data_IF_702749471022
#
_entry.id   IF_702749471022
#
_cell.length_a   1.000
_cell.length_b   1.000
_cell.length_c   1.000
_cell.angle_alpha   90.00
_cell.angle_beta   90.00
_cell.angle_gamma   90.00
#
_symmetry.space_group_name_H-M   'P 1'
#
loop_
_entity.id
_entity.type
_entity.pdbx_description
1 polymer ?
#
# COMPACT_ATOMS: atom_id res chain seq x y z
N UNK A 1 0.66 27.14 -3.79
CA UNK A 1 1.98 26.54 -4.34
C UNK A 1 1.91 26.45 -5.84
N UNK A 2 3.44 26.16 -6.47
CA UNK A 2 3.34 26.47 -7.90
C UNK A 2 3.25 25.25 -8.43
N UNK A 3 4.28 24.30 -7.40
CA UNK A 3 4.84 22.95 -7.94
C UNK A 3 5.30 21.90 -6.95
N UNK A 4 4.09 20.71 -6.64
CA UNK A 4 4.55 20.13 -5.64
C UNK A 4 5.33 18.82 -6.13
N UNK A 5 6.00 18.11 -5.31
CA UNK A 5 7.21 16.93 -6.22
C UNK A 5 7.21 15.81 -4.46
N UNK A 6 6.63 14.90 -4.53
CA UNK A 6 6.93 13.99 -4.08
C UNK A 6 7.64 12.34 -4.71
N UNK A 7 8.13 11.90 -3.52
CA UNK A 7 9.67 10.72 -4.32
C UNK A 7 9.38 9.67 -3.32
N UNK A 8 9.25 8.45 -3.46
CA UNK A 8 8.65 7.28 -2.65
C UNK A 8 8.03 7.79 -1.17
N UNK A 9 7.18 8.28 -1.77
CA UNK A 9 6.43 8.32 -0.12
C UNK A 9 5.27 7.83 -0.38
N UNK A 10 4.52 7.76 -1.59
CA UNK A 10 2.91 7.65 -1.40
C UNK A 10 2.51 6.09 -1.28
N UNK A 11 3.60 5.36 -1.51
CA UNK A 11 3.58 3.92 -1.72
C UNK A 11 3.35 3.48 0.45
N UNK A 12 3.35 4.39 1.41
CA UNK A 12 3.46 4.33 2.03
C UNK A 12 2.02 4.57 2.75
N UNK A 13 1.45 3.84 3.34
CA UNK A 13 -0.25 4.06 4.30
C UNK A 13 -0.34 4.78 5.22
N UNK A 14 -1.24 5.66 5.57
CA UNK A 14 -1.33 6.07 6.56
C UNK A 14 -1.56 5.55 7.96
N UNK A 15 -2.25 4.21 7.36
CA UNK A 15 -2.13 2.90 8.44
C UNK A 15 -2.31 1.66 7.89
N UNK A 16 -1.94 0.71 8.79
CA UNK A 16 -2.54 -1.08 8.00
C UNK A 16 -3.80 -1.16 8.02
N UNK A 17 -4.38 -1.31 6.73
CA UNK A 17 -5.86 -1.75 6.65
C UNK A 17 -6.86 -2.27 7.58
N UNK A 18 -7.45 -1.74 8.39
CA UNK A 18 -8.29 -2.20 9.46
C UNK A 18 -8.93 -3.56 9.16
N UNK A 19 -9.39 -3.36 8.07
CA UNK A 19 -9.97 -4.83 7.37
C UNK A 19 -9.64 -6.11 6.99
N UNK A 20 -7.88 -5.89 7.79
CA UNK A 20 -6.98 -7.25 7.96
C UNK A 20 -7.20 -7.65 8.94
N UNK A 21 -8.41 -7.20 9.56
CA UNK A 21 -8.46 -8.03 11.36
C UNK A 21 -10.01 -8.36 11.40
N UNK A 22 -10.13 -9.80 11.74
CA UNK A 22 -11.84 -9.86 11.98
C UNK A 22 -12.24 -8.88 13.08
N UNK A 23 -13.47 -9.40 13.35
CA UNK A 23 -14.27 -9.46 14.92
C UNK A 23 -13.41 -9.65 15.88
N UNK A 24 -12.77 -10.03 16.41
CA UNK A 24 -12.17 -11.08 17.42
C UNK A 24 -10.68 -10.38 17.45
N UNK A 25 -10.16 -9.34 16.22
CA UNK A 25 -9.02 -8.74 16.04
C UNK A 25 -7.64 -9.47 15.69
N UNK A 26 -8.26 -10.98 14.79
CA UNK A 26 -7.47 -11.91 14.20
C UNK A 26 -7.32 -11.38 12.85
N UNK A 27 -5.86 -11.78 12.33
CA UNK A 27 -5.60 -11.23 11.22
C UNK A 27 -6.01 -12.24 10.13
N UNK A 28 -6.27 -11.61 9.28
CA UNK A 28 -6.58 -12.70 8.16
C UNK A 28 -5.38 -12.90 7.10
N UNK A 29 -4.18 -12.67 6.96
CA UNK A 29 -2.65 -12.33 6.58
C UNK A 29 -1.67 -13.15 7.56
N UNK A 30 -2.52 -14.40 8.37
CA UNK A 30 -1.75 -14.98 9.23
C UNK A 30 -0.12 -15.47 8.72
N UNK A 31 0.96 -15.18 8.96
CA UNK A 31 2.26 -15.63 8.80
C UNK A 31 2.89 -14.77 7.52
N UNK A 32 2.03 -13.99 7.07
CA UNK A 32 2.80 -12.85 6.34
C UNK A 32 2.92 -11.37 6.46
N UNK A 33 3.87 -10.98 6.09
CA UNK A 33 3.94 -9.62 6.64
C UNK A 33 3.07 -8.32 5.48
N UNK A 34 2.89 -8.88 4.49
CA UNK A 34 2.67 -7.97 3.46
C UNK A 34 1.42 -8.68 2.41
N UNK A 35 1.12 -8.71 1.68
CA UNK A 35 0.64 -10.07 0.20
C UNK A 35 1.37 -10.24 -0.15
N UNK A 36 1.09 -11.58 -0.61
CA UNK A 36 2.60 -12.53 -0.60
C UNK A 36 1.31 -13.82 -1.45
N UNK A 37 1.93 -14.65 -2.12
CA UNK A 37 1.17 -15.91 -2.79
C UNK A 37 0.30 -16.32 -1.51
N UNK A 38 0.65 -16.96 -0.49
CA UNK A 38 -0.63 -17.21 0.57
C UNK A 38 -1.79 -16.07 0.65
N UNK A 39 -1.35 -15.26 0.68
CA UNK A 39 -2.62 -14.44 0.94
C UNK A 39 -3.98 -14.17 0.10
N UNK A 40 -5.08 -14.47 1.16
CA UNK A 40 -6.30 -14.35 0.26
C UNK A 40 -6.39 -13.16 -0.35
N UNK A 41 -7.92 -13.11 -0.96
CA UNK A 41 -7.60 -12.15 -2.32
C UNK A 41 -8.22 -10.87 -1.36
N UNK A 42 -8.90 -10.81 0.01
CA UNK A 42 -9.57 -10.18 0.48
C UNK A 42 -8.51 -9.15 1.42
N UNK A 43 -6.80 -9.78 1.53
CA UNK A 43 -6.12 -8.89 2.11
C UNK A 43 -5.18 -7.97 0.73
N UNK A 44 -5.20 -8.53 -0.55
CA UNK A 44 -4.67 -7.29 -1.09
C UNK A 44 -6.35 -6.14 -1.50
N UNK A 45 -7.26 -6.88 -1.63
CA UNK A 45 -8.58 -5.44 -1.08
C UNK A 45 -8.49 -4.59 -0.42
N UNK A 46 -8.25 -4.93 1.16
CA UNK A 46 -8.15 -4.19 2.01
C UNK A 46 -7.06 -3.11 1.85
N UNK A 47 -5.65 -3.99 1.36
CA UNK A 47 -4.97 -2.79 1.26
C UNK A 47 -5.20 -1.99 -0.06
N UNK A 48 -5.49 -2.35 -0.94
CA UNK A 48 -6.48 -1.26 -2.25
C UNK A 48 -6.75 -0.74 -1.93
N UNK A 49 -8.18 -0.75 -0.76
CA UNK A 49 -9.09 0.57 -0.23
C UNK A 49 -8.32 1.74 0.41
N UNK A 50 -7.24 1.33 1.50
CA UNK A 50 -6.80 1.96 2.04
C UNK A 50 -5.67 2.38 0.90
N UNK A 51 -5.28 2.31 0.59
CA UNK A 51 -4.55 3.47 -0.70
C UNK A 51 -4.95 4.33 -1.87
N UNK A 52 -6.11 3.46 -1.70
CA UNK A 52 -7.20 4.34 -2.56
C UNK A 52 -8.01 5.73 -1.39
N UNK A 53 -8.22 5.63 -0.25
CA UNK A 53 -8.35 6.31 0.48
C UNK A 53 -7.27 7.77 0.92
N UNK A 54 -6.17 7.12 1.08
CA UNK A 54 -4.76 8.16 1.13
C UNK A 54 -4.70 8.32 0.51
N UNK A 55 -4.83 8.34 -0.70
CA UNK A 55 -4.26 8.98 -1.81
C UNK A 55 -5.54 9.82 -2.80
N UNK A 56 -6.67 9.73 -2.55
CA UNK A 56 -7.71 10.66 -2.53
C UNK A 56 -7.21 11.58 -1.48
N UNK A 57 -6.97 11.53 -0.63
CA UNK A 57 -7.23 12.62 0.45
C UNK A 57 -5.72 13.39 -0.05
N UNK A 58 -4.38 12.70 -0.32
CA UNK A 58 -3.97 13.18 -0.70
C UNK A 58 -4.08 14.36 -1.83
N UNK A 59 -4.59 13.94 -3.26
CA UNK A 59 -4.84 15.28 -3.78
C UNK A 59 -5.76 15.94 -3.53
N UNK A 60 -6.44 15.65 -2.72
CA UNK A 60 -7.38 16.47 -2.62
C UNK A 60 -7.01 17.81 -1.65
N UNK A 61 -5.92 17.17 -0.42
CA UNK A 61 -5.74 18.42 -0.34
C UNK A 61 -4.49 19.06 -0.63
N UNK A 62 -3.68 18.10 -1.95
CA UNK A 62 -2.76 19.10 -2.41
C UNK A 62 -3.30 19.74 -3.51
N UNK A 63 -4.88 19.91 -4.05
CA UNK A 63 -5.35 20.49 -5.36
C UNK A 63 -5.95 22.04 -4.73
N UNK A 64 -6.02 21.85 -3.49
CA UNK A 64 -6.29 23.26 -2.34
C UNK A 64 -5.00 24.31 -2.09
N UNK A 65 -4.01 23.62 -2.26
CA UNK A 65 -3.21 24.13 -2.16
C UNK A 65 -2.37 24.79 -3.44
N UNK A 66 -2.87 23.79 -4.86
CA UNK A 66 -2.14 24.22 -5.85
C UNK A 66 -2.65 25.78 -6.44
N UNK A 67 -1.83 26.52 -7.13
CA UNK A 67 -2.19 27.52 -8.28
C UNK A 67 -3.18 27.10 -9.26
N UNK A 68 -3.86 28.13 -9.70
CA UNK A 68 -4.66 27.51 -11.35
C UNK A 68 -3.22 27.32 -12.20
N UNK A 69 -3.01 25.95 -12.80
CA UNK A 69 -2.03 25.32 -13.99
C UNK A 69 -0.93 25.21 -12.72
N UNK A 70 -1.33 25.04 -11.67
CA UNK A 70 0.47 24.24 -11.05
C UNK A 70 0.25 22.88 -10.87
N UNK A 71 1.77 22.21 -10.80
CA UNK A 71 1.83 20.96 -11.15
C UNK A 71 2.21 20.21 -10.12
N UNK A 72 1.80 18.79 -10.34
CA UNK A 72 2.50 17.38 -9.64
C UNK A 72 3.58 16.69 -10.08
N UNK A 73 4.56 16.49 -9.56
CA UNK A 73 5.21 15.16 -9.71
C UNK A 73 5.05 14.40 -8.81
N UNK A 74 4.89 13.18 -9.09
CA UNK A 74 4.63 11.80 -7.84
C UNK A 74 5.73 10.63 -8.68
N UNK A 75 6.54 10.82 -7.69
CA UNK A 75 7.21 9.01 -8.21
C UNK A 75 7.18 8.45 -6.76
N UNK A 76 6.46 7.61 -7.29
CA UNK A 76 6.38 6.19 -5.90
C UNK A 76 6.62 4.90 -6.29
N UNK A 77 7.10 3.86 -5.99
CA UNK A 77 6.95 2.47 -6.01
C UNK A 77 5.67 2.11 -6.39
N UNK A 78 5.19 1.41 -7.19
CA UNK A 78 4.48 0.95 -7.67
C UNK A 78 4.73 -0.67 -8.72
N UNK A 79 3.38 -1.59 -8.69
CA UNK A 79 3.71 -2.85 -9.35
C UNK A 79 3.41 -2.23 -10.91
N UNK A 80 3.67 -3.88 -12.15
CA UNK A 80 3.73 -3.82 -13.40
C UNK A 80 2.49 -4.43 -13.80
N UNK A 81 2.05 -5.75 -13.10
CA UNK A 81 0.99 -6.58 -12.95
C UNK A 81 -0.41 -5.91 -12.48
N UNK A 82 -1.31 -5.61 -12.99
CA UNK A 82 -2.71 -5.08 -12.87
C UNK A 82 -3.77 -6.04 -12.07
N UNK A 83 -3.50 -7.18 -11.98
CA UNK A 83 -4.01 -8.59 -11.66
C UNK A 83 -3.39 -9.15 -10.12
N UNK A 84 -1.80 -9.11 -10.85
CA UNK A 84 -1.40 -9.98 -9.84
C UNK A 84 -0.62 -8.69 -8.78
N UNK A 85 -0.89 -9.01 -7.50
CA UNK A 85 -0.44 -8.05 -6.35
C UNK A 85 1.05 -8.31 -6.05
N UNK A 86 1.37 -10.16 -6.30
CA UNK A 86 2.45 -10.43 -5.59
C UNK A 86 3.52 -10.45 -6.76
N UNK A 87 4.11 -9.02 -7.02
CA UNK A 87 4.52 -8.37 -8.19
C UNK A 87 6.38 -8.90 -7.65
N UNK A 88 6.98 -9.34 -8.13
CA UNK A 88 8.62 -9.71 -7.72
C UNK A 88 9.36 -8.76 -7.03
N UNK A 89 9.01 -7.48 -7.85
CA UNK A 89 9.78 -6.47 -7.63
C UNK A 89 9.77 -5.67 -5.90
N UNK A 90 8.72 -5.87 -5.66
CA UNK A 90 8.45 -5.21 -3.90
C UNK A 90 7.84 -6.37 -2.98
N UNK A 91 7.29 -7.19 -3.26
CA UNK A 91 6.48 -8.51 -2.63
C UNK A 91 7.71 -9.25 -2.05
N UNK A 92 8.89 -9.35 -2.70
CA UNK A 92 9.82 -10.48 -2.37
C UNK A 92 10.67 -9.79 -1.18
N UNK A 93 10.56 -8.69 -1.32
CA UNK A 93 11.68 -7.90 0.26
C UNK A 93 10.85 -8.35 1.46
N UNK A 94 9.30 -8.21 1.35
CA UNK A 94 8.51 -8.68 2.43
C UNK A 94 8.31 -9.99 2.66
N UNK A 95 8.67 -10.72 1.73
CA UNK A 95 8.74 -12.35 2.25
C UNK A 95 9.94 -12.92 2.59
N UNK A 96 11.10 -12.12 2.00
CA UNK A 96 12.41 -12.81 2.59
C UNK A 96 12.39 -11.99 4.12
N UNK A 97 11.60 -10.59 4.35
CA UNK A 97 11.45 -10.63 6.01
C UNK A 97 10.84 -11.39 6.67
N UNK A 98 9.48 -11.49 6.02
CA UNK A 98 8.47 -12.79 6.50
C UNK A 98 9.44 -13.53 7.01
N UNK A 99 9.76 -14.71 6.03
CA UNK A 99 10.39 -15.96 6.28
C UNK A 99 11.89 -15.71 7.15
N UNK A 100 12.32 -14.34 7.41
CA UNK A 100 13.57 -14.64 8.28
C UNK A 100 12.48 -13.77 9.89
N UNK A 101 11.86 -13.30 9.50
CA UNK A 101 11.10 -12.98 11.14
C UNK A 101 10.55 -14.29 12.05
N UNK A 102 9.65 -15.32 10.88
CA UNK A 102 9.37 -16.68 11.12
C UNK A 102 9.93 -17.17 11.21
N UNK A 103 11.50 -17.59 11.14
CA UNK A 103 12.45 -18.67 11.69
C UNK A 103 12.95 -17.73 12.97
N UNK A 104 13.12 -16.80 13.16
CA UNK A 104 13.34 -16.33 14.75
C UNK A 104 12.31 -16.26 15.78
N UNK A 105 11.14 -16.65 15.66
CA UNK A 105 9.80 -16.82 16.24
C UNK A 105 9.37 -18.72 16.11
N UNK A 106 10.19 -19.29 15.29
CA UNK A 106 10.54 -20.53 15.40
C UNK A 106 11.62 -21.32 16.52
N UNK A 107 12.53 -20.44 16.75
CA UNK A 107 13.78 -20.44 17.61
C UNK A 107 13.54 -19.65 18.88
N UNK A 108 12.25 -19.25 19.21
CA UNK A 108 11.87 -18.95 19.92
C UNK A 108 11.85 -17.51 20.52
N UNK A 109 12.84 -16.91 19.76
CA UNK A 109 13.09 -15.05 20.09
C UNK A 109 12.54 -14.29 19.91
N UNK A 110 10.93 -14.87 19.18
CA UNK A 110 9.58 -13.82 18.58
C UNK A 110 8.65 -14.76 18.96
N UNK A 111 7.72 -13.77 19.48
CA UNK A 111 6.43 -14.03 19.84
C UNK A 111 5.63 -13.94 18.74
N UNK A 112 5.22 -15.53 18.16
CA UNK A 112 4.71 -15.98 17.01
C UNK A 112 3.17 -14.93 16.79
N UNK A 113 2.08 -14.95 17.78
CA UNK A 113 1.50 -14.19 17.60
C UNK A 113 1.29 -13.04 17.25
N UNK A 114 2.16 -12.14 18.04
CA UNK A 114 2.60 -11.07 17.72
C UNK A 114 2.99 -10.53 16.02
N UNK A 115 4.05 -11.79 15.99
CA UNK A 115 4.01 -11.57 14.17
C UNK A 115 2.82 -11.77 13.28
N UNK A 116 2.39 -12.66 13.62
CA UNK A 116 0.69 -13.35 12.75
C UNK A 116 -0.27 -11.92 13.05
N UNK A 117 -0.06 -10.86 13.70
CA UNK A 117 -0.98 -9.53 13.82
C UNK A 117 0.16 -8.44 13.15
N UNK A 118 1.41 -8.63 12.60
CA UNK A 118 2.17 -7.66 12.14
C UNK A 118 2.43 -7.35 10.50
N UNK A 119 1.45 -6.22 10.45
CA UNK A 119 1.55 -5.62 8.61
C UNK A 119 2.33 -4.85 8.13
N UNK A 120 2.54 -4.98 6.91
CA UNK A 120 3.78 -3.58 6.79
C UNK A 120 2.26 -2.36 6.15
N UNK A 121 2.28 -0.89 6.54
CA UNK A 121 1.60 0.05 6.18
C UNK A 121 2.07 0.61 4.49
N UNK A 122 2.41 -0.53 3.83
CA UNK A 122 2.82 -0.24 2.50
C UNK A 122 1.86 -0.93 1.51
N UNK A 123 1.78 -0.12 0.27
CA UNK A 123 1.02 -0.86 -0.98
C UNK A 123 1.86 0.13 -2.39
N UNK A 124 2.26 -1.36 -3.28
CA UNK A 124 2.30 -1.04 -4.25
C UNK A 124 1.12 -1.05 -5.28
N UNK A 125 0.76 0.34 -5.47
CA UNK A 125 -0.45 0.20 -6.99
C UNK A 125 0.15 0.24 -8.14
N UNK A 126 -0.68 0.06 -9.23
CA UNK A 126 -0.64 -0.51 -10.30
C UNK A 126 -0.63 0.86 -11.14
N UNK A 127 -0.56 0.99 -12.30
CA UNK A 127 -0.30 2.07 -12.91
C UNK A 127 -1.97 2.72 -13.26
N UNK A 128 -2.60 1.53 -13.56
CA UNK A 128 -4.35 1.69 -13.72
C UNK A 128 -5.07 2.08 -12.53
N UNK A 129 -4.56 1.45 -11.15
CA UNK A 129 -4.84 2.22 -10.14
C UNK A 129 -4.65 3.56 -9.51
N UNK A 130 -3.38 3.93 -10.09
CA UNK A 130 -3.01 5.89 -9.57
C UNK A 130 -4.12 6.35 -10.96
N UNK A 131 -3.95 5.74 -12.20
CA UNK A 131 -4.73 6.90 -13.16
C UNK A 131 -5.93 6.85 -12.65
N UNK A 132 -6.78 5.82 -12.07
CA UNK A 132 -8.04 5.73 -11.54
C UNK A 132 -8.52 6.85 -10.93
N UNK A 133 -7.67 7.07 -9.80
CA UNK A 133 -7.84 7.66 -8.75
C UNK A 133 -7.92 9.26 -8.71
N UNK A 134 -6.93 9.62 -9.72
CA UNK A 134 -6.59 10.56 -10.57
C UNK A 134 -7.72 10.99 -11.29
N UNK A 135 -8.41 10.34 -12.65
CA UNK A 135 -9.16 10.52 -13.01
C UNK A 135 -10.55 10.71 -12.39
N UNK A 136 -10.39 9.83 -11.21
CA UNK A 136 -11.86 10.26 -9.60
C UNK A 136 -11.82 12.20 -9.49
N UNK A 137 -10.69 12.58 -9.38
CA UNK A 137 -10.17 13.86 -8.85
C UNK A 137 -10.78 14.52 -9.67
N UNK A 138 -11.74 15.70 -9.82
CA UNK A 138 -11.80 16.62 -10.92
C UNK A 138 -10.52 17.94 -11.17
N UNK A 139 -10.20 18.06 -9.80
CA UNK A 139 -9.09 19.27 -9.93
C UNK A 139 -7.62 18.79 -10.63
N UNK A 140 -7.64 17.75 -10.99
CA UNK A 140 -6.48 16.95 -11.75
C UNK A 140 -6.79 16.57 -13.48
N UNK A 141 -5.68 16.85 -13.98
CA UNK A 141 -5.72 16.19 -15.45
C UNK A 141 -5.01 14.98 -15.49
N UNK A 142 -5.47 13.83 -16.60
CA UNK A 142 -4.62 12.75 -16.59
C UNK A 142 -2.80 12.79 -16.14
N UNK A 143 -2.63 11.96 -15.92
CA UNK A 143 -0.58 11.94 -15.37
C UNK A 143 -0.58 11.26 -17.13
N UNK A 144 0.94 12.11 -17.35
CA UNK A 144 1.28 12.28 -18.79
C UNK A 144 2.47 10.13 -18.60
#
# INVERSE_FOLDING_TARGET
>A
MHFVYSSYCLHWLSKVPPSLYNEKGESLNKGNLYISESSPPAVSLAYFLQFQEDFSVFLQSRSKELVCRGRMLLILLGRVDQNNHVDRGNSFFWELLSRSLTILASQGKLNKEKLDCYHAHFYAPSKWEIEDQVRREVHFSRPI
#
